data_IF_900734590113
#
_entry.id   IF_900734590113
#
_cell.length_a   1.000
_cell.length_b   1.000
_cell.length_c   1.000
_cell.angle_alpha   90.00
_cell.angle_beta   90.00
_cell.angle_gamma   90.00
#
_symmetry.space_group_name_H-M   'P 1'
#
loop_
_entity.id
_entity.type
_entity.pdbx_description
1 polymer ?
#
# COMPACT_ATOMS: atom_id res chain seq x y z
N UNK A 1 -5.04 -3.41 -19.59
CA UNK A 1 -4.54 -3.62 -18.87
C UNK A 1 -2.91 -4.70 -19.34
N UNK A 2 -2.07 -3.46 -19.31
CA UNK A 2 -0.56 -4.14 -19.49
C UNK A 2 -0.80 -4.94 -18.46
N UNK A 3 0.78 -6.32 -18.36
CA UNK A 3 0.64 -7.07 -16.77
C UNK A 3 1.00 -6.30 -16.07
N UNK A 4 1.82 -5.24 -15.69
CA UNK A 4 2.18 -4.58 -14.75
C UNK A 4 0.99 -3.79 -14.55
N UNK A 5 0.29 -3.24 -15.36
CA UNK A 5 -0.66 -2.77 -14.59
C UNK A 5 -2.07 -3.74 -13.64
N UNK A 6 -2.22 -4.79 -14.13
CA UNK A 6 -2.79 -5.94 -12.97
C UNK A 6 -1.70 -6.20 -12.32
N UNK A 7 -0.82 -6.58 -12.27
CA UNK A 7 0.19 -6.58 -10.87
C UNK A 7 0.03 -5.19 -10.21
N UNK A 8 -0.54 -4.04 -10.54
CA UNK A 8 -0.44 -3.05 -9.42
C UNK A 8 -1.90 -2.87 -9.02
N UNK A 9 -2.90 -3.81 -9.44
CA UNK A 9 -4.46 -3.96 -8.90
C UNK A 9 -4.28 -5.04 -7.86
N UNK A 10 -3.34 -6.05 -7.74
CA UNK A 10 -2.93 -7.59 -6.69
C UNK A 10 -2.15 -6.62 -5.69
N UNK A 11 -1.68 -5.97 -6.07
CA UNK A 11 -0.74 -5.04 -4.96
C UNK A 11 -1.96 -4.20 -3.98
N UNK A 12 -2.81 -3.81 -4.66
CA UNK A 12 -4.06 -2.87 -4.32
C UNK A 12 -4.78 -3.87 -3.75
N UNK A 13 -5.12 -4.89 -4.19
CA UNK A 13 -6.07 -5.94 -3.33
C UNK A 13 -5.81 -6.56 -1.95
N UNK A 14 -4.60 -6.69 -2.11
CA UNK A 14 -3.58 -7.26 -0.83
C UNK A 14 -3.52 -6.02 0.26
N UNK A 15 -3.43 -4.73 -0.57
CA UNK A 15 -3.02 -3.74 0.54
C UNK A 15 -4.51 -3.31 1.28
N UNK A 16 -5.56 -3.38 0.52
CA UNK A 16 -6.82 -3.76 1.05
C UNK A 16 -7.69 -4.67 1.89
N UNK A 17 -6.86 -5.72 1.99
CA UNK A 17 -7.21 -7.01 2.73
C UNK A 17 -6.28 -6.69 3.78
N UNK A 18 -5.01 -5.84 3.89
CA UNK A 18 -4.28 -6.17 5.41
C UNK A 18 -4.76 -4.58 5.90
N UNK A 19 -5.31 -3.41 5.37
CA UNK A 19 -6.35 -2.17 6.32
C UNK A 19 -6.86 -3.36 6.77
N UNK A 20 -8.13 -4.42 6.04
CA UNK A 20 -9.31 -4.62 7.10
C UNK A 20 -9.01 -5.57 7.89
N UNK A 21 -7.51 -6.71 7.97
CA UNK A 21 -6.80 -6.92 9.06
C UNK A 21 -6.71 -5.97 10.52
N UNK A 22 -6.10 -5.27 9.99
CA UNK A 22 -5.19 -4.12 10.81
C UNK A 22 -6.58 -3.84 11.92
N UNK A 23 -7.83 -2.79 10.66
CA UNK A 23 -8.91 -2.43 11.62
C UNK A 23 -9.40 -3.78 12.29
N UNK A 24 -9.54 -4.37 12.48
CA UNK A 24 -10.02 -5.86 13.46
C UNK A 24 -8.60 -6.33 14.47
N UNK A 25 -7.82 -5.12 14.84
CA UNK A 25 -6.56 -5.36 15.67
C UNK A 25 -5.55 -6.49 15.61
N UNK A 26 -5.46 -7.44 14.51
CA UNK A 26 -4.42 -7.96 14.02
C UNK A 26 -3.76 -7.54 14.06
N UNK A 27 -2.31 -7.92 13.91
CA UNK A 27 -0.93 -7.76 13.43
C UNK A 27 -0.46 -8.39 12.04
N UNK A 28 -0.32 -7.94 11.40
CA UNK A 28 0.12 -7.91 10.23
C UNK A 28 1.31 -8.71 10.16
N UNK A 29 1.27 -9.56 9.03
CA UNK A 29 2.67 -10.19 8.35
C UNK A 29 3.60 -9.64 7.74
N UNK A 30 4.52 -10.26 7.22
CA UNK A 30 5.89 -9.52 6.47
C UNK A 30 4.58 -8.97 4.85
N UNK A 31 3.97 -9.81 4.05
CA UNK A 31 3.26 -9.64 2.73
C UNK A 31 2.38 -8.60 2.65
N UNK A 32 1.57 -8.64 3.87
CA UNK A 32 0.32 -7.72 4.54
C UNK A 32 0.76 -6.48 4.57
N UNK A 33 1.78 -6.17 5.36
CA UNK A 33 3.18 -5.06 5.66
C UNK A 33 3.41 -4.27 4.41
N UNK A 34 3.82 -5.01 3.46
CA UNK A 34 4.65 -4.67 2.36
C UNK A 34 3.26 -3.91 1.28
N UNK A 35 1.99 -5.05 1.36
CA UNK A 35 1.29 -4.43 0.57
C UNK A 35 0.21 -3.53 0.81
N UNK A 36 0.15 -3.12 2.23
CA UNK A 36 -0.25 -1.90 2.50
C UNK A 36 0.71 -0.86 2.65
N UNK A 37 1.62 -1.05 2.63
CA UNK A 37 2.51 0.60 2.27
C UNK A 37 2.58 0.75 1.07
N UNK A 38 2.69 -0.04 0.47
CA UNK A 38 2.60 -0.04 -1.57
C UNK A 38 1.14 0.31 -2.12
N UNK A 39 0.54 0.26 -1.45
CA UNK A 39 -0.86 0.48 -1.79
C UNK A 39 -0.80 2.27 -1.46
N UNK A 40 -0.60 2.39 -0.17
CA UNK A 40 -0.50 3.90 0.42
C UNK A 40 0.66 4.66 -0.33
N UNK A 41 1.34 4.12 -0.57
CA UNK A 41 2.29 5.09 -2.03
C UNK A 41 1.83 5.25 -2.97
N UNK A 42 1.05 4.22 -3.77
CA UNK A 42 1.01 4.36 -5.05
C UNK A 42 -0.51 5.25 -4.99
N UNK A 43 -1.47 5.20 -4.26
CA UNK A 43 -2.15 6.44 -3.90
C UNK A 43 -1.74 7.53 -3.93
N UNK A 44 -1.11 7.80 -2.71
CA UNK A 44 -0.35 9.08 -2.86
C UNK A 44 0.81 9.48 -3.94
N UNK A 45 1.09 8.65 -4.80
CA UNK A 45 1.27 8.92 -6.20
C UNK A 45 0.27 9.54 -7.15
N UNK A 46 -0.76 8.86 -7.45
CA UNK A 46 -1.92 8.82 -7.72
C UNK A 46 -2.60 10.78 -7.98
N UNK A 47 -2.46 10.65 -6.25
CA UNK A 47 -2.40 12.09 -5.95
C UNK A 47 -1.38 13.33 -6.07
N UNK A 48 -0.66 13.08 -6.70
CA UNK A 48 0.43 14.02 -7.59
C UNK A 48 1.63 14.24 -6.35
N UNK A 49 1.86 13.51 -5.34
CA UNK A 49 2.82 13.83 -4.44
C UNK A 49 4.18 13.79 -4.66
N UNK A 50 4.89 14.30 -4.93
CA UNK A 50 6.13 13.89 -4.93
C UNK A 50 7.13 12.93 -4.22
N UNK A 51 7.99 12.20 -4.18
CA UNK A 51 8.72 11.43 -4.08
C UNK A 51 9.25 11.37 -2.95
N UNK A 52 9.67 12.45 -2.38
CA UNK A 52 10.48 13.07 -1.22
C UNK A 52 9.30 12.88 -0.17
N UNK A 53 8.25 13.12 -0.73
CA UNK A 53 6.70 13.60 0.68
C UNK A 53 6.64 12.36 0.80
N UNK A 54 6.42 10.80 0.23
CA UNK A 54 6.21 9.72 -0.52
C UNK A 54 7.11 8.96 0.52
N UNK A 55 8.65 9.57 0.86
CA UNK A 55 9.57 8.47 1.22
C UNK A 55 9.05 8.35 3.14
N UNK A 56 8.72 10.15 3.26
CA UNK A 56 8.71 9.72 4.12
C UNK A 56 7.35 9.83 4.95
N UNK A 57 6.77 9.52 4.29
CA UNK A 57 5.06 9.21 4.31
C UNK A 57 4.73 7.23 4.64
N UNK A 58 5.43 6.94 4.05
CA UNK A 58 5.60 5.55 3.61
C UNK A 58 6.22 5.05 5.32
N UNK A 59 7.45 5.87 6.24
CA UNK A 59 8.14 5.63 7.32
C UNK A 59 6.50 5.88 8.16
N UNK A 60 5.55 6.34 8.11
CA UNK A 60 4.73 6.98 8.94
C UNK A 60 3.65 5.62 9.18
N UNK A 61 3.28 4.55 8.18
CA UNK A 61 1.99 4.05 8.19
C UNK A 61 2.21 2.61 9.24
N UNK A 62 3.12 2.01 9.96
CA UNK A 62 3.16 1.09 10.59
C UNK A 62 4.00 1.61 11.97
#
# INVERSE_FOLDING_TARGET
>A
LSPREKDKLLIFTAGLLAERRLARGLKLNYPEAVALISAALLEGARDGRSVAELMHYGTTLL
#
